data_IF_050468754620
#
_entry.id   IF_050468754620
#
_cell.length_a   1.000
_cell.length_b   1.000
_cell.length_c   1.000
_cell.angle_alpha   90.00
_cell.angle_beta   90.00
_cell.angle_gamma   90.00
#
_symmetry.space_group_name_H-M   'P 1'
#
loop_
_entity.id
_entity.type
_entity.pdbx_description
1 polymer ?
#
# COMPACT_ATOMS: atom_id res chain seq x y z
N UNK A 1 21.42 10.14 16.57
CA UNK A 1 20.53 10.63 17.88
C UNK A 1 19.78 9.70 18.25
N UNK A 2 19.17 9.62 19.76
CA UNK A 2 18.47 8.74 20.39
C UNK A 2 17.13 9.30 19.92
N UNK A 3 16.43 8.18 19.63
CA UNK A 3 14.81 8.07 19.22
C UNK A 3 13.98 8.87 19.70
N UNK A 4 12.77 9.31 19.30
CA UNK A 4 11.73 9.87 20.36
C UNK A 4 10.98 8.29 20.41
N UNK A 5 11.24 8.09 22.07
CA UNK A 5 10.19 6.98 22.88
C UNK A 5 8.74 8.12 23.02
N UNK A 6 7.57 7.33 22.35
CA UNK A 6 6.29 7.78 22.27
C UNK A 6 5.56 7.60 23.84
N UNK A 7 5.84 8.89 24.56
CA UNK A 7 5.65 8.81 25.96
C UNK A 7 4.18 8.02 26.28
N UNK A 8 3.33 7.72 25.52
CA UNK A 8 2.01 7.68 26.13
C UNK A 8 2.06 6.14 25.44
N UNK A 9 2.00 5.04 27.33
CA UNK A 9 1.18 4.03 27.07
C UNK A 9 0.05 3.95 26.34
N UNK A 10 -0.15 3.12 24.85
CA UNK A 10 -1.39 3.53 24.23
C UNK A 10 -2.41 2.41 24.76
N UNK A 11 -3.23 2.94 25.75
CA UNK A 11 -4.22 2.31 26.78
C UNK A 11 -5.15 1.92 26.27
N UNK A 12 -5.25 0.91 24.80
CA UNK A 12 -6.15 0.33 24.52
C UNK A 12 -6.40 -1.09 25.37
N UNK A 13 -7.55 -1.05 26.27
CA UNK A 13 -7.77 -2.57 26.95
C UNK A 13 -8.22 -3.81 26.22
N UNK A 14 -7.84 -3.62 24.28
CA UNK A 14 -7.86 -4.91 23.68
C UNK A 14 -6.49 -5.34 23.20
N UNK A 15 -5.67 -4.90 23.60
CA UNK A 15 -4.00 -5.01 24.08
C UNK A 15 -3.21 -5.60 25.05
N UNK A 16 -2.69 -6.53 24.77
CA UNK A 16 -2.07 -7.04 26.10
C UNK A 16 -1.14 -5.65 26.72
N UNK A 17 -1.42 -5.49 28.28
CA UNK A 17 -1.21 -4.17 28.68
C UNK A 17 0.79 -4.30 28.19
N UNK A 18 1.19 -3.40 27.37
CA UNK A 18 2.65 -3.11 27.37
C UNK A 18 3.26 -3.62 25.52
N UNK A 19 2.29 -3.59 24.90
CA UNK A 19 2.15 -3.65 23.35
C UNK A 19 1.73 -3.07 22.59
N UNK A 20 3.01 -1.88 21.59
CA UNK A 20 2.95 -1.52 20.55
C UNK A 20 1.95 -1.62 19.51
N UNK A 21 1.11 -0.34 18.93
CA UNK A 21 0.19 -0.75 18.26
C UNK A 21 0.86 -1.40 16.67
N UNK A 22 1.90 -1.27 16.66
CA UNK A 22 3.25 -2.12 15.17
C UNK A 22 3.06 -3.94 16.03
N UNK A 23 3.18 -4.22 17.36
CA UNK A 23 3.18 -5.39 17.83
C UNK A 23 1.33 -5.83 17.59
N UNK A 24 0.88 -5.59 17.71
CA UNK A 24 -1.13 -5.40 17.76
C UNK A 24 -1.05 -5.99 16.34
N UNK A 25 -0.47 -4.98 15.15
CA UNK A 25 -0.78 -5.54 14.03
C UNK A 25 -0.14 -6.63 13.63
N UNK A 26 1.27 -6.85 14.17
CA UNK A 26 2.13 -7.80 12.84
C UNK A 26 1.63 -9.16 14.04
N UNK A 27 0.92 -9.39 15.00
CA UNK A 27 0.31 -10.06 15.74
C UNK A 27 -1.36 -10.72 14.74
N UNK A 28 -1.70 -9.80 13.99
CA UNK A 28 -3.05 -10.19 13.65
C UNK A 28 -2.87 -11.06 12.17
N UNK A 29 -3.77 -12.46 12.21
CA UNK A 29 -3.63 -13.15 11.91
C UNK A 29 -4.13 -12.54 9.99
N UNK A 30 -5.29 -11.36 9.80
CA UNK A 30 -5.40 -10.85 9.09
C UNK A 30 -4.61 -10.05 8.25
N UNK A 31 -3.44 -9.81 8.59
CA UNK A 31 -2.45 -9.29 8.08
C UNK A 31 -1.32 -10.19 7.35
N UNK A 32 -1.35 -10.41 6.25
CA UNK A 32 -0.21 -11.20 5.81
C UNK A 32 0.79 -10.94 5.54
N UNK A 33 0.78 -10.03 4.69
CA UNK A 33 2.46 -9.22 4.77
C UNK A 33 2.33 -7.19 4.98
N UNK A 34 3.13 -7.35 5.43
CA UNK A 34 4.13 -5.53 5.87
C UNK A 34 5.23 -4.76 5.60
N UNK A 35 4.76 -4.18 4.10
CA UNK A 35 6.11 -3.67 3.60
C UNK A 35 6.05 -2.09 4.56
N UNK A 36 7.35 -1.74 5.05
CA UNK A 36 7.74 -0.35 4.94
C UNK A 36 9.18 0.15 4.46
N UNK A 37 8.89 1.77 4.35
CA UNK A 37 10.11 2.49 3.96
C UNK A 37 10.35 3.18 5.36
N UNK A 38 11.18 1.89 6.29
CA UNK A 38 12.19 2.63 6.86
C UNK A 38 13.28 1.89 6.79
N UNK A 39 14.68 2.08 7.24
CA UNK A 39 16.03 1.77 7.23
C UNK A 39 16.34 0.23 7.66
N UNK A 40 15.54 0.43 8.97
CA UNK A 40 15.64 -1.33 9.44
C UNK A 40 15.06 -2.14 8.70
N UNK A 41 13.87 -1.71 7.59
CA UNK A 41 12.94 -3.31 7.20
C UNK A 41 13.14 -3.00 5.81
N UNK A 42 14.37 -1.91 5.42
CA UNK A 42 14.61 -2.62 3.55
C UNK A 42 16.10 -2.84 3.61
N UNK A 43 16.71 -3.08 2.93
CA UNK A 43 17.92 -3.43 2.36
C UNK A 43 18.16 -2.31 1.39
N UNK A 44 19.43 -2.04 1.59
CA UNK A 44 20.11 -0.48 1.03
C UNK A 44 21.03 -0.75 0.32
N UNK A 45 21.85 -0.46 -0.62
CA UNK A 45 22.35 0.36 -1.40
C UNK A 45 22.75 1.95 -1.73
N UNK A 46 23.67 2.38 -0.51
CA UNK A 46 23.29 3.71 -0.51
C UNK A 46 21.99 3.85 -0.11
N UNK A 47 21.19 5.29 -0.52
CA UNK A 47 20.16 5.11 -0.39
C UNK A 47 19.62 4.41 -1.53
N UNK A 48 19.52 3.80 -2.23
CA UNK A 48 18.70 2.89 -3.17
C UNK A 48 18.07 1.80 -2.73
N UNK A 49 17.09 1.40 -2.69
CA UNK A 49 15.90 0.22 -2.01
C UNK A 49 16.19 -0.82 -2.98
N UNK A 50 16.85 -1.70 -2.59
CA UNK A 50 17.12 -3.32 -3.06
C UNK A 50 16.07 -4.07 -3.17
N UNK A 51 15.40 -4.08 -1.91
CA UNK A 51 14.32 -4.59 -1.18
C UNK A 51 13.74 -4.27 -0.19
N UNK A 52 12.25 -4.32 -0.08
CA UNK A 52 11.50 -3.90 1.70
C UNK A 52 11.57 -5.81 1.95
N UNK A 53 11.70 -5.63 2.84
CA UNK A 53 11.46 -7.22 3.85
C UNK A 53 10.40 -7.07 4.57
N UNK A 54 9.90 -8.45 4.68
CA UNK A 54 8.79 -8.20 5.44
C UNK A 54 8.52 -8.01 6.89
N UNK A 55 7.86 -7.07 7.27
CA UNK A 55 7.44 -6.58 8.88
C UNK A 55 7.11 -7.80 10.15
N UNK A 56 6.12 -9.07 9.10
CA UNK A 56 6.15 -9.72 9.51
C UNK A 56 6.98 -11.15 9.69
N UNK A 57 8.28 -10.19 9.61
CA UNK A 57 9.65 -11.98 9.56
C UNK A 57 9.25 -12.79 8.66
N UNK A 58 8.73 -12.86 7.74
CA UNK A 58 8.41 -13.71 6.95
C UNK A 58 9.78 -13.46 5.39
N UNK A 59 10.21 -14.53 4.79
CA UNK A 59 10.38 -14.78 3.41
C UNK A 59 10.44 -13.69 2.64
N UNK A 60 8.83 -13.61 2.84
CA UNK A 60 8.38 -12.50 1.63
C UNK A 60 9.20 -11.40 1.31
N UNK A 61 8.92 -10.80 -0.25
CA UNK A 61 10.26 -9.34 -0.50
C UNK A 61 9.01 -8.48 -1.37
N UNK A 62 9.50 -7.21 -1.58
CA UNK A 62 9.34 -6.91 -2.50
C UNK A 62 10.88 -5.97 -3.20
N UNK A 63 11.16 -6.80 -3.90
CA UNK A 63 13.10 -6.45 -4.54
C UNK A 63 12.26 -5.66 -6.19
N UNK A 64 13.69 -4.40 -6.37
CA UNK A 64 13.39 -4.10 -7.01
C UNK A 64 13.95 -4.92 -8.68
N UNK A 65 12.81 -4.12 -9.78
CA UNK A 65 12.91 -5.49 -11.09
C UNK A 65 14.56 -5.03 -11.41
N UNK A 66 15.25 -4.37 -11.34
CA UNK A 66 16.55 -4.09 -11.82
C UNK A 66 17.79 -3.54 -11.02
N UNK A 67 18.94 -3.38 -11.25
CA UNK A 67 19.94 -3.14 -10.49
C UNK A 67 19.57 -0.91 -11.05
N UNK A 68 18.92 -0.45 -11.59
CA UNK A 68 18.55 0.49 -11.86
C UNK A 68 17.33 1.29 -11.74
N UNK A 69 16.25 0.70 -11.38
CA UNK A 69 14.60 0.35 -11.23
C UNK A 69 14.35 0.52 -10.00
N UNK A 70 15.42 0.86 -8.94
CA UNK A 70 14.54 0.88 -7.16
C UNK A 70 14.23 2.36 -6.28
N UNK A 71 13.41 1.77 -6.03
CA UNK A 71 12.64 3.34 -4.88
C UNK A 71 14.02 3.82 -4.13
N UNK A 72 14.05 5.10 -4.09
CA UNK A 72 15.29 5.50 -3.20
C UNK A 72 14.79 5.83 -1.95
N UNK A 73 15.53 5.78 -0.74
CA UNK A 73 14.93 5.59 0.54
C UNK A 73 14.89 7.13 1.14
N UNK A 74 14.10 8.05 1.28
CA UNK A 74 14.15 8.94 1.66
C UNK A 74 13.91 9.75 3.10
N UNK A 75 14.13 9.94 3.74
CA UNK A 75 14.15 10.80 4.74
C UNK A 75 12.99 11.92 5.01
N UNK A 76 11.94 12.18 5.81
CA UNK A 76 11.43 13.07 5.89
C UNK A 76 10.23 13.22 5.01
N UNK A 77 10.17 12.27 4.25
CA UNK A 77 8.81 11.71 3.44
C UNK A 77 7.43 12.19 4.04
N UNK A 78 7.34 11.84 4.64
CA UNK A 78 6.04 11.91 5.52
C UNK A 78 6.07 12.58 6.81
N UNK A 79 7.09 13.88 7.01
CA UNK A 79 6.80 14.88 8.73
C UNK A 79 8.17 14.05 8.71
N UNK A 80 8.38 12.95 9.96
CA UNK A 80 9.60 12.97 10.89
C UNK A 80 9.88 11.36 10.03
N UNK A 81 8.56 10.54 9.35
CA UNK A 81 9.10 9.55 8.69
C UNK A 81 9.20 9.39 7.58
N UNK A 82 10.87 8.69 7.06
CA UNK A 82 11.16 8.11 5.73
C UNK A 82 9.99 7.60 4.51
N UNK A 83 10.10 7.54 4.04
CA UNK A 83 9.19 6.91 2.41
C UNK A 83 10.42 6.62 1.71
N UNK A 84 9.75 5.15 0.07
CA UNK A 84 10.42 5.35 -0.58
C UNK A 84 10.00 5.57 -1.98
N UNK A 85 10.59 6.55 -2.23
CA UNK A 85 10.71 7.38 -4.12
C UNK A 85 10.71 6.88 -4.81
N UNK A 86 9.40 6.37 -5.36
CA UNK A 86 9.12 5.84 -6.71
C UNK A 86 9.31 7.27 -8.07
N UNK A 87 10.36 6.81 -8.93
CA UNK A 87 10.65 8.00 -9.66
C UNK A 87 9.77 7.59 -10.97
N UNK A 88 8.89 7.74 -11.77
CA UNK A 88 8.43 7.64 -12.87
C UNK A 88 9.98 7.80 -14.48
N UNK A 89 11.01 8.28 -14.22
CA UNK A 89 11.41 8.90 -15.25
C UNK A 89 12.58 7.65 -14.87
N UNK A 90 12.78 6.75 -13.81
CA UNK A 90 13.96 5.98 -13.42
C UNK A 90 12.98 4.32 -13.93
N UNK A 91 12.01 4.46 -13.87
CA UNK A 91 11.12 3.33 -14.65
C UNK A 91 11.15 2.47 -13.07
N UNK A 92 11.13 2.94 -12.14
CA UNK A 92 11.18 2.19 -10.62
C UNK A 92 10.31 1.39 -10.46
N UNK A 93 10.55 0.24 -10.07
CA UNK A 93 9.41 -0.94 -9.58
C UNK A 93 9.95 -2.01 -8.73
N UNK A 94 9.29 -2.00 -7.70
CA UNK A 94 9.80 -3.80 -6.53
C UNK A 94 8.46 -4.48 -7.57
N UNK A 95 9.29 -6.06 -7.66
CA UNK A 95 8.32 -7.01 -7.87
C UNK A 95 8.09 -8.16 -6.24
N UNK A 96 6.80 -8.21 -6.20
CA UNK A 96 6.93 -9.37 -4.79
C UNK A 96 7.46 -10.64 -5.28
N UNK A 97 7.80 -11.40 -4.04
CA UNK A 97 8.12 -12.88 -4.61
C UNK A 97 7.97 -13.55 -2.77
N UNK A 98 7.34 -14.36 -2.79
CA UNK A 98 7.12 -15.02 -1.35
C UNK A 98 5.55 -15.87 -1.19
N UNK A 99 4.89 -15.27 -0.19
CA UNK A 99 3.72 -16.17 0.05
C UNK A 99 2.00 -15.73 -0.88
N UNK A 100 2.10 -15.63 -2.19
CA UNK A 100 1.65 -14.55 -2.55
C UNK A 100 0.16 -14.84 -1.91
N UNK A 101 -0.74 -13.15 -2.08
CA UNK A 101 -1.81 -12.91 -1.23
C UNK A 101 -2.76 -13.94 -2.73
N UNK A 102 -4.06 -15.06 -2.21
CA UNK A 102 -4.92 -15.47 -3.09
C UNK A 102 -5.87 -14.09 -3.37
N UNK A 103 -5.93 -13.42 -4.74
CA UNK A 103 -6.74 -12.32 -5.07
C UNK A 103 -8.06 -13.00 -5.60
N UNK A 104 -8.33 -14.17 -6.02
CA UNK A 104 -9.56 -14.57 -5.72
C UNK A 104 -10.59 -14.79 -4.53
N UNK A 105 -10.11 -14.81 -3.49
CA UNK A 105 -10.91 -14.36 -2.01
C UNK A 105 -10.70 -13.25 -1.69
N UNK A 106 -11.19 -12.55 -0.74
CA UNK A 106 -11.35 -11.59 0.49
C UNK A 106 -9.89 -11.25 0.60
N UNK A 107 -9.76 -9.97 0.29
CA UNK A 107 -8.56 -9.53 0.45
C UNK A 107 -8.31 -7.86 0.66
N UNK A 108 -7.63 -7.51 0.74
CA UNK A 108 -7.20 -5.76 1.12
C UNK A 108 -6.06 -5.53 0.93
N UNK A 109 -5.66 -4.31 0.42
CA UNK A 109 -4.67 -3.44 0.23
C UNK A 109 -5.10 -1.85 0.84
N UNK A 110 -3.89 -1.90 2.34
CA UNK A 110 -3.81 -0.71 2.58
C UNK A 110 -2.47 -0.03 2.96
N UNK A 111 -2.30 1.46 3.04
CA UNK A 111 -1.25 2.14 3.78
C UNK A 111 -1.40 3.64 3.45
N UNK A 112 -0.27 4.23 2.90
CA UNK A 112 0.32 5.56 2.94
C UNK A 112 0.92 5.72 2.21
N UNK A 113 0.57 6.77 0.64
CA UNK A 113 1.52 7.59 -0.12
C UNK A 113 0.93 8.62 -0.59
N UNK A 114 2.06 9.17 -1.35
CA UNK A 114 1.51 10.78 -2.53
C UNK A 114 2.06 10.35 -3.80
N UNK A 115 1.33 11.23 -4.23
CA UNK A 115 1.33 11.83 -5.96
C UNK A 115 2.19 12.52 -6.07
N UNK A 116 3.20 12.96 -6.87
CA UNK A 116 4.04 14.36 -7.05
C UNK A 116 3.95 14.93 -8.32
N UNK A 117 3.97 14.29 -9.23
CA UNK A 117 2.78 14.47 -10.75
C UNK A 117 2.09 13.16 -11.23
N UNK A 118 1.18 13.69 -11.90
CA UNK A 118 0.66 13.08 -13.06
C UNK A 118 0.83 12.84 -14.18
N UNK A 119 1.92 13.11 -15.16
CA UNK A 119 1.95 13.32 -16.39
C UNK A 119 1.53 12.15 -17.68
N UNK A 120 0.90 10.82 -16.70
CA UNK A 120 0.66 9.48 -17.65
C UNK A 120 -0.15 8.85 -16.74
N UNK A 121 -1.00 8.06 -17.26
CA UNK A 121 -1.55 6.98 -16.25
C UNK A 121 -0.30 6.20 -15.41
N UNK A 122 -0.86 6.00 -13.99
CA UNK A 122 0.30 5.80 -13.11
C UNK A 122 -0.25 4.39 -12.35
N UNK A 123 0.41 3.52 -11.86
CA UNK A 123 0.34 2.70 -10.87
C UNK A 123 0.77 2.79 -10.21
N UNK A 124 0.13 2.43 -8.57
CA UNK A 124 0.84 2.57 -6.98
C UNK A 124 1.02 1.03 -7.20
N UNK A 125 0.25 -0.08 -7.52
CA UNK A 125 0.38 -1.02 -7.16
C UNK A 125 -0.52 -2.08 -7.75
N UNK A 126 -0.13 -3.13 -7.37
CA UNK A 126 -1.27 -4.44 -7.80
C UNK A 126 -0.97 -5.23 -8.62
N UNK A 127 -1.36 -6.39 -9.53
CA UNK A 127 -0.94 -7.37 -10.66
C UNK A 127 -2.11 -7.05 -11.87
N UNK A 128 -1.15 -7.12 -12.56
CA UNK A 128 -2.13 -6.91 -14.01
C UNK A 128 -1.78 -7.94 -15.11
N UNK A 129 -2.14 -8.55 -16.25
CA UNK A 129 -2.44 -9.20 -17.09
C UNK A 129 -2.70 -8.23 -18.34
N UNK A 130 -3.87 -7.52 -17.72
CA UNK A 130 -4.73 -7.16 -19.24
C UNK A 130 -5.75 -5.86 -18.77
N UNK A 131 -6.50 -5.55 -19.43
CA UNK A 131 -7.44 -4.67 -18.85
C UNK A 131 -9.08 -5.28 -18.57
N UNK A 132 -8.79 -6.49 -18.65
CA UNK A 132 -10.31 -7.03 -17.79
C UNK A 132 -9.80 -8.20 -16.95
N UNK A 133 -8.56 -7.82 -16.69
CA UNK A 133 -7.66 -9.41 -15.61
C UNK A 133 -6.02 -8.54 -15.26
N UNK A 134 -7.33 -7.93 -13.75
CA UNK A 134 -6.00 -7.03 -13.44
C UNK A 134 -6.81 -6.92 -11.80
N UNK A 135 -5.96 -6.54 -10.67
CA UNK A 135 -6.00 -6.15 -9.29
C UNK A 135 -4.92 -4.87 -9.32
N UNK A 136 -5.62 -3.78 -9.40
CA UNK A 136 -4.54 -2.40 -9.47
C UNK A 136 -5.07 -1.33 -8.72
N UNK A 137 -4.12 -0.67 -8.16
CA UNK A 137 -4.57 1.16 -7.35
C UNK A 137 -3.51 1.70 -8.39
N UNK A 138 -4.64 3.00 -9.28
CA UNK A 138 -4.09 3.40 -10.47
C UNK A 138 -4.85 5.13 -9.99
N UNK A 139 -3.71 6.17 -11.03
CA UNK A 139 -4.89 7.02 -10.97
C UNK A 139 -4.20 7.39 -12.68
N UNK A 140 -5.10 8.22 -13.33
CA UNK A 140 -5.11 8.69 -14.55
C UNK A 140 -5.68 10.11 -14.93
N UNK A 141 -4.75 11.44 -15.82
CA UNK A 141 -4.73 12.17 -16.37
C UNK A 141 -5.91 12.33 -17.30
N UNK A 142 -6.70 11.16 -17.68
CA UNK A 142 -7.82 11.33 -18.55
C UNK A 142 -9.04 10.35 -18.35
N UNK A 143 -9.01 9.36 -17.86
CA UNK A 143 -10.03 8.70 -17.00
C UNK A 143 -10.34 8.98 -15.72
N UNK A 144 -11.57 9.96 -15.51
CA UNK A 144 -11.77 9.71 -13.88
C UNK A 144 -10.45 10.88 -13.63
N UNK A 145 -10.13 11.78 -14.25
CA UNK A 145 -8.79 12.29 -14.15
C UNK A 145 -8.43 12.85 -12.52
N UNK A 146 -6.94 12.68 -12.25
CA UNK A 146 -6.45 12.71 -10.66
C UNK A 146 -7.46 11.93 -9.63
N UNK A 147 -8.60 11.47 -10.28
CA UNK A 147 -8.96 10.34 -9.04
C UNK A 147 -7.84 8.86 -8.84
N UNK A 148 -8.03 8.27 -7.57
CA UNK A 148 -7.42 7.39 -7.30
C UNK A 148 -8.78 6.37 -7.41
N UNK A 149 -8.47 4.98 -8.31
CA UNK A 149 -9.51 4.05 -8.85
C UNK A 149 -8.68 2.88 -8.22
N UNK A 150 -9.38 1.89 -7.68
CA UNK A 150 -9.19 0.46 -7.44
C UNK A 150 -9.65 -0.20 -8.24
N UNK A 151 -8.87 -0.61 -9.36
CA UNK A 151 -9.54 -1.70 -11.02
C UNK A 151 -9.07 -3.02 -10.83
N UNK A 152 -10.44 -3.96 -10.72
CA UNK A 152 -10.51 -5.10 -10.04
C UNK A 152 -11.46 -6.34 -11.52
N UNK A 153 -10.29 -7.26 -12.24
CA UNK A 153 -10.73 -7.29 -13.53
C UNK A 153 -11.59 -6.19 -14.25
N UNK A 154 -12.92 -6.27 -14.41
CA UNK A 154 -13.29 -5.02 -15.33
C UNK A 154 -14.28 -3.50 -14.29
N UNK A 155 -14.41 -4.08 -13.28
CA UNK A 155 -14.84 -3.11 -12.56
C UNK A 155 -14.04 -1.96 -12.15
N UNK A 156 -14.16 -0.82 -11.85
CA UNK A 156 -13.64 0.14 -11.12
C UNK A 156 -14.71 0.87 -10.29
N UNK A 157 -13.59 0.93 -9.24
CA UNK A 157 -14.62 1.43 -7.85
C UNK A 157 -13.84 3.30 -8.23
N UNK A 158 -14.01 3.99 -7.83
CA UNK A 158 -13.53 5.30 -7.89
C UNK A 158 -13.35 6.07 -6.69
N UNK A 159 -12.39 6.86 -6.01
CA UNK A 159 -11.95 7.49 -4.84
C UNK A 159 -12.13 8.99 -5.32
N UNK A 160 -11.91 10.04 -4.31
CA UNK A 160 -11.41 10.89 -4.67
C UNK A 160 -10.42 11.90 -5.34
N UNK A 161 -9.95 12.83 -5.83
CA UNK A 161 -8.90 13.33 -6.58
C UNK A 161 -8.12 13.76 -5.69
N UNK A 162 -6.74 13.06 -5.92
CA UNK A 162 -5.96 12.78 -5.02
C UNK A 162 -5.43 14.98 -5.13
N UNK A 163 -5.08 15.22 -4.42
CA UNK A 163 -4.08 16.26 -4.26
C UNK A 163 -2.74 16.08 -4.55
N UNK A 164 -1.97 16.53 -5.21
CA UNK A 164 -0.63 16.51 -5.23
C UNK A 164 0.24 16.57 -4.53
N UNK A 165 1.48 15.85 -4.06
CA UNK A 165 2.56 16.07 -3.05
C UNK A 165 1.71 16.25 -1.51
N UNK A 166 0.19 15.81 -1.64
CA UNK A 166 -0.25 15.42 -0.10
C UNK A 166 -0.13 14.25 0.04
N UNK A 167 0.19 13.72 1.46
CA UNK A 167 -0.05 12.34 1.99
C UNK A 167 -1.83 11.75 1.47
N UNK A 168 -2.02 10.95 1.49
CA UNK A 168 -3.16 9.81 1.56
C UNK A 168 -3.04 8.73 2.05
N UNK A 169 -3.85 8.10 2.79
CA UNK A 169 -4.09 7.24 3.48
C UNK A 169 -5.14 6.32 2.54
N UNK A 170 -4.61 5.03 2.69
CA UNK A 170 -6.04 4.47 1.39
C UNK A 170 -6.28 3.00 2.33
N UNK A 171 -7.56 2.08 1.70
CA UNK A 171 -7.56 0.76 2.11
C UNK A 171 -8.38 0.38 0.40
N UNK A 172 -8.02 -0.60 -0.20
CA UNK A 172 -8.25 -0.82 -1.07
C UNK A 172 -9.01 -2.39 -1.23
N UNK A 173 -9.76 -2.86 -1.66
CA UNK A 173 -9.89 -4.91 -2.02
C UNK A 173 -10.99 -5.08 -2.38
N UNK A 174 -11.23 -6.19 -2.38
CA UNK A 174 -12.58 -7.34 -2.75
C UNK A 174 -12.99 -8.03 -1.30
N UNK A 175 -14.09 -8.19 -1.19
CA UNK A 175 -15.00 -8.81 -0.21
C UNK A 175 -15.94 -9.95 -0.22
N UNK A 176 -15.36 -10.25 -1.30
CA UNK A 176 -15.96 -11.44 -2.07
C UNK A 176 -17.31 -11.12 -2.91
N UNK A 177 -17.83 -10.07 -3.01
CA UNK A 177 -19.42 -9.59 -4.01
C UNK A 177 -18.53 -7.78 -4.31
N UNK A 178 -18.44 -7.17 -3.65
CA UNK A 178 -17.60 -5.93 -4.50
C UNK A 178 -16.51 -5.94 -4.07
N UNK A 179 -15.79 -4.72 -5.09
CA UNK A 179 -14.31 -4.44 -4.68
C UNK A 179 -15.19 -2.66 -4.03
N UNK A 180 -13.94 -2.08 -3.02
CA UNK A 180 -14.15 -1.16 -2.37
C UNK A 180 -12.78 -0.04 -2.21
N UNK A 181 -12.95 1.07 -2.10
CA UNK A 181 -11.82 1.94 -2.08
C UNK A 181 -12.02 2.93 -1.00
N UNK A 182 -11.28 2.72 0.04
CA UNK A 182 -11.40 3.93 1.14
C UNK A 182 -10.13 4.81 1.20
N UNK A 183 -10.15 6.20 0.75
CA UNK A 183 -9.39 7.17 0.92
C UNK A 183 -9.59 8.73 2.24
N UNK A 184 -8.83 8.37 2.73
CA UNK A 184 -8.93 9.97 3.31
C UNK A 184 -9.64 9.86 4.12
N UNK A 185 -10.87 8.50 4.44
CA UNK A 185 -11.97 8.78 5.27
C UNK A 185 -13.24 8.66 4.52
N UNK A 186 -12.96 9.11 3.11
CA UNK A 186 -14.07 8.66 2.29
C UNK A 186 -14.22 7.13 1.78
N UNK A 187 -14.84 6.66 1.55
CA UNK A 187 -15.41 5.12 1.40
C UNK A 187 -16.76 5.37 0.03
N UNK A 188 -15.82 4.01 -1.13
CA UNK A 188 -16.95 3.97 -1.89
C UNK A 188 -16.81 2.15 -2.66
N UNK A 189 -17.50 1.54 -2.83
CA UNK A 189 -17.72 0.23 -3.25
C UNK A 189 -18.45 0.23 -4.70
N UNK A 190 -18.31 -0.58 -5.62
CA UNK A 190 -19.02 -1.61 -6.45
C UNK A 190 -19.04 -3.09 -6.82
N UNK A 191 -20.21 -3.19 -7.05
CA UNK A 191 -20.30 -4.55 -7.75
C UNK A 191 -18.61 -4.92 -8.62
N UNK A 192 -18.01 -6.37 -7.95
CA UNK A 192 -16.54 -6.87 -8.35
C UNK A 192 -17.49 -7.18 -10.13
N UNK A 193 -16.41 -7.26 -11.31
CA UNK A 193 -16.30 -7.74 -12.37
C UNK A 193 -15.46 -8.53 -13.30
N UNK A 194 -15.29 -9.92 -14.12
CA UNK A 194 -14.10 -9.88 -14.32
C UNK A 194 -13.58 -11.03 -13.06
N UNK A 195 -11.81 -10.81 -13.37
CA UNK A 195 -11.16 -11.71 -12.74
C UNK A 195 -9.50 -10.88 -12.30
N UNK A 196 -9.09 -10.65 -11.09
CA UNK A 196 -7.84 -10.39 -10.59
C UNK A 196 -6.90 -11.48 -11.95
N UNK A 197 -5.19 -10.74 -11.74
CA UNK A 197 -4.20 -11.20 -12.23
C UNK A 197 -3.78 -12.07 -11.29
N UNK A 198 -3.11 -13.28 -11.92
CA UNK A 198 -2.09 -13.92 -11.14
C UNK A 198 -0.44 -13.70 -11.63
N UNK A 199 -0.35 -12.37 -12.09
CA UNK A 199 1.04 -12.12 -12.30
C UNK A 199 1.45 -11.79 -10.46
N UNK A 200 3.08 -11.39 -10.30
CA UNK A 200 3.39 -10.96 -9.68
C UNK A 200 2.72 -9.69 -8.94
N UNK A 201 2.53 -9.20 -7.71
CA UNK A 201 2.50 -8.23 -7.33
C UNK A 201 3.40 -7.19 -7.62
N UNK A 202 3.06 -6.05 -7.85
CA UNK A 202 4.18 -4.72 -8.30
C UNK A 202 3.77 -3.69 -7.41
N UNK A 203 5.01 -2.68 -6.59
CA UNK A 203 4.59 -1.47 -6.13
C UNK A 203 5.49 -0.56 -6.77
N UNK A 204 5.28 0.94 -7.20
CA UNK A 204 5.81 1.59 -8.13
C UNK A 204 5.18 1.39 -9.35
N UNK A 205 4.56 0.50 -9.90
CA UNK A 205 4.09 0.24 -11.52
C UNK A 205 3.33 -1.12 -11.80
N UNK A 206 2.76 -0.99 -12.91
CA UNK A 206 2.69 -2.26 -12.97
C UNK A 206 3.43 -3.53 -12.76
N UNK A 207 3.58 -4.65 -12.98
CA UNK A 207 4.05 -5.88 -13.03
C UNK A 207 5.03 -5.63 -14.24
N UNK A 208 4.56 -5.32 -15.33
CA UNK A 208 5.10 -5.05 -16.51
C UNK A 208 4.46 -4.05 -17.38
N UNK A 209 5.37 -3.53 -18.18
CA UNK A 209 4.82 -2.14 -19.13
C UNK A 209 5.65 -1.10 -18.09
N UNK A 210 4.69 0.43 -18.79
CA UNK A 210 5.12 1.38 -18.92
C UNK A 210 4.25 2.36 -18.14
N UNK A 211 4.03 1.93 -16.95
CA UNK A 211 2.90 2.90 -15.95
C UNK A 211 3.49 3.16 -14.59
N UNK A 212 4.58 3.87 -13.98
CA UNK A 212 5.29 3.73 -13.11
C UNK A 212 4.56 5.15 -12.49
N UNK A 213 4.90 4.79 -11.14
CA UNK A 213 4.04 5.86 -9.96
C UNK A 213 5.46 6.79 -9.92
N UNK A 214 4.63 8.36 -9.71
CA UNK A 214 5.90 9.09 -9.22
C UNK A 214 5.49 9.90 -7.71
N UNK A 215 5.76 9.06 -7.19
CA UNK A 215 6.04 9.80 -5.40
C UNK A 215 6.29 8.73 -4.77
N UNK A 216 5.96 9.37 -3.35
CA UNK A 216 6.46 8.54 -1.80
C UNK A 216 5.64 7.57 -1.40
N UNK A 217 5.96 6.58 -1.00
CA UNK A 217 5.13 5.22 -0.15
C UNK A 217 5.84 5.02 1.10
N UNK A 218 4.88 4.65 1.83
CA UNK A 218 5.39 4.76 3.36
C UNK A 218 5.33 3.42 4.21
N UNK A 219 3.99 2.99 4.19
CA UNK A 219 3.82 1.47 4.45
C UNK A 219 2.92 1.05 3.54
N UNK A 220 2.75 -0.10 3.01
CA UNK A 220 1.83 -0.89 2.46
C UNK A 220 1.55 -2.44 3.16
N UNK A 221 0.45 -2.42 3.87
CA UNK A 221 -0.53 -3.29 4.20
C UNK A 221 -1.00 -4.26 3.18
N UNK A 222 -0.88 -5.86 3.59
CA UNK A 222 -1.87 -6.60 2.42
C UNK A 222 -2.43 -7.48 3.09
N UNK A 223 -3.56 -7.81 3.80
CA UNK A 223 -4.12 -8.61 4.52
C UNK A 223 -5.32 -9.32 3.92
N UNK A 224 -5.08 -10.65 4.27
CA UNK A 224 -6.07 -11.50 3.60
C UNK A 224 -7.69 -11.60 4.03
N UNK A 225 -7.64 -10.58 4.42
CA UNK A 225 -9.33 -10.06 5.03
C UNK A 225 -9.81 -8.44 3.98
N UNK A 226 -11.07 -8.83 3.70
CA UNK A 226 -11.73 -7.09 3.31
C UNK A 226 -11.76 -6.42 4.76
N UNK A 227 -11.07 -5.39 4.81
CA UNK A 227 -11.25 -4.12 5.89
C UNK A 227 -12.64 -3.60 6.24
N UNK A 228 -13.40 -3.84 4.44
CA UNK A 228 -14.57 -3.20 4.30
C UNK A 228 -16.06 -4.41 5.33
N UNK A 229 -15.10 -5.15 5.81
CA UNK A 229 -16.33 -6.47 6.52
C UNK A 229 -16.27 -6.40 7.83
N UNK A 230 -17.37 -7.24 8.76
CA UNK A 230 -16.73 -7.17 9.80
C UNK A 230 -15.49 -8.39 10.56
N UNK A 231 -15.50 -9.13 9.34
CA UNK A 231 -13.84 -10.06 9.62
C UNK A 231 -12.80 -8.97 10.12
N UNK A 232 -12.44 -8.34 9.12
CA UNK A 232 -11.85 -7.24 9.02
C UNK A 232 -11.38 -5.73 9.29
N UNK A 233 -12.76 -5.42 10.56
CA UNK A 233 -12.72 -4.12 11.11
C UNK A 233 -12.04 -4.51 12.35
N UNK A 234 -11.46 -5.27 13.11
CA UNK A 234 -10.89 -4.58 13.88
C UNK A 234 -9.35 -4.95 13.70
N UNK A 235 -9.34 -5.17 12.27
CA UNK A 235 -7.76 -4.90 12.02
C UNK A 235 -8.15 -3.52 10.84
N UNK A 236 -8.73 -2.96 10.16
CA UNK A 236 -8.88 -1.94 9.73
C UNK A 236 -8.55 -0.54 11.12
N UNK A 237 -9.24 -0.92 12.14
CA UNK A 237 -9.23 -0.04 13.16
C UNK A 237 -7.46 -0.44 14.06
N UNK A 238 -7.24 -1.05 13.81
CA UNK A 238 -5.65 -0.96 14.19
C UNK A 238 -4.72 -0.22 13.28
N UNK A 239 -4.99 -0.14 12.04
CA UNK A 239 -4.40 0.27 10.93
C UNK A 239 -4.56 1.73 10.89
N UNK A 240 -5.80 2.60 11.06
CA UNK A 240 -6.17 3.51 11.72
C UNK A 240 -5.84 4.37 12.50
N UNK A 241 -5.22 3.51 13.70
CA UNK A 241 -4.81 3.79 15.01
C UNK A 241 -3.19 4.46 14.76
N UNK A 242 -2.52 3.11 13.69
CA UNK A 242 -1.49 3.41 12.73
C UNK A 242 -0.89 4.45 12.28
N UNK A 243 -1.70 4.43 11.38
CA UNK A 243 -1.58 5.59 10.30
C UNK A 243 -1.96 7.02 10.95
N UNK A 244 -2.87 6.75 11.82
CA UNK A 244 -3.29 8.18 12.33
C UNK A 244 -2.34 8.80 13.76
N UNK A 245 -1.24 7.67 14.53
CA UNK A 245 -0.04 7.98 15.25
C UNK A 245 0.94 8.44 14.46
N UNK A 246 1.35 7.45 13.27
CA UNK A 246 2.95 7.67 12.87
C UNK A 246 2.87 9.39 11.57
N UNK A 247 1.41 9.18 11.21
CA UNK A 247 1.51 9.98 9.80
C UNK A 247 0.38 10.97 10.05
N UNK A 248 -0.46 11.50 11.35
CA UNK A 248 -1.34 12.07 11.30
C UNK A 248 -3.01 11.96 10.11
N UNK A 249 -2.66 10.45 9.33
CA UNK A 249 -3.42 10.61 8.70
C UNK A 249 -4.78 9.88 8.85
N UNK A 250 -5.69 10.28 8.03
CA UNK A 250 -7.20 9.41 8.45
C UNK A 250 -7.37 8.79 6.96
N UNK A 251 -8.39 7.06 7.50
CA UNK A 251 -8.22 6.35 6.90
C UNK A 251 -9.87 6.00 7.15
#
# INVERSE_FOLDING_TARGET
MPGFRIPQRFNNPALLPGASIADALKADTGLLHWFQADANHVTLRGNDILSFNDRKDTASKLTRSSDTTGATLVSEAFGDYSGARFNSSESDRSLFSGDAQDLTQSFSWAGIATLRTLAATSNLCGTFTSSSVRAILNVSPTTNAGKLQFLYGSATCVGPTLELDTPFAFACGYDGTNIFLRVSGIASSVAAAGSPSLSAFALGALPGGSQFWDGDVGDLFMCNVALNTTDGATLLNKIKAYLKACYGATL
#
